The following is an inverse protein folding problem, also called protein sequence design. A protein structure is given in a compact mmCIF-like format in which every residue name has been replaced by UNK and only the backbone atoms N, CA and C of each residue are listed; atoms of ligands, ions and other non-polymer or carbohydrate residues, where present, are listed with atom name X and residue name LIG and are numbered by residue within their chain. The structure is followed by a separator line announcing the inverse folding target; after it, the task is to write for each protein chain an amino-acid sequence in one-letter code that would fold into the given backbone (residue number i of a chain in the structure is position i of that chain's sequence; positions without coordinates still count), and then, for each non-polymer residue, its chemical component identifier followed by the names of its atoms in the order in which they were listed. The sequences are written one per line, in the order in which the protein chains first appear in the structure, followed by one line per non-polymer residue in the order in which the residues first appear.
data_IF_888765639657
#
_entry.id   IF_888765639657
#
_cell.length_a   1.000
_cell.length_b   1.000
_cell.length_c   1.000
_cell.angle_alpha   90.00
_cell.angle_beta   90.00
_cell.angle_gamma   90.00
#
_symmetry.space_group_name_H-M   'P 1'
#
loop_
_entity.id
_entity.type
_entity.pdbx_description
1 polymer ?
#
# COMPACT_ATOMS: atom_id res chain seq x y z
N UNK A 1 -15.57 9.31 6.41
CA UNK A 1 -15.69 8.77 5.10
C UNK A 1 -14.60 8.01 5.06
N UNK A 2 -14.26 6.99 4.28
CA UNK A 2 -13.17 5.73 4.27
C UNK A 2 -13.15 6.62 2.52
N UNK A 3 -11.56 6.48 1.98
CA UNK A 3 -10.93 7.16 0.73
C UNK A 3 -11.82 6.59 -0.40
N UNK A 4 -11.85 5.18 -0.07
CA UNK A 4 -11.91 4.01 -1.18
C UNK A 4 -13.01 3.34 -1.29
N UNK A 5 -13.99 3.94 -0.15
CA UNK A 5 -15.57 3.59 -0.17
C UNK A 5 -16.27 4.39 -1.37
N UNK A 6 -16.00 4.40 -2.38
CA UNK A 6 -16.52 5.23 -3.62
C UNK A 6 -17.15 4.15 -5.26
N UNK A 7 -18.26 4.47 -5.59
CA UNK A 7 -18.30 3.69 -6.95
C UNK A 7 -16.98 3.13 -7.45
N UNK A 8 -16.40 3.70 -7.60
CA UNK A 8 -15.44 3.45 -8.33
C UNK A 8 -14.04 2.81 -7.79
N UNK A 9 -13.79 2.16 -6.94
CA UNK A 9 -13.93 0.82 -5.68
C UNK A 9 -14.68 -0.28 -5.90
N UNK A 10 -15.85 0.26 -5.80
CA UNK A 10 -16.77 -1.06 -5.54
C UNK A 10 -16.81 -2.50 -6.85
N UNK A 11 -16.05 -2.85 -7.34
CA UNK A 11 -15.67 -3.44 -8.30
C UNK A 11 -14.24 -4.36 -8.17
N UNK A 12 -13.77 -4.08 -7.05
CA UNK A 12 -12.41 -4.79 -6.14
C UNK A 12 -12.72 -5.14 -4.48
N UNK A 13 -12.22 -6.15 -4.20
CA UNK A 13 -12.52 -6.40 -2.73
C UNK A 13 -11.01 -6.20 -1.94
N UNK A 14 -10.92 -5.45 -0.94
CA UNK A 14 -9.66 -4.72 -0.31
C UNK A 14 -8.86 -5.94 0.38
N UNK A 15 -7.62 -6.44 0.59
CA UNK A 15 -6.97 -7.62 1.11
C UNK A 15 -6.43 -6.84 2.24
N UNK A 16 -7.18 -7.27 3.26
CA UNK A 16 -6.72 -6.43 4.88
C UNK A 16 -4.96 -7.05 4.80
N UNK A 17 -4.21 -6.37 5.85
CA UNK A 17 -2.90 -6.61 6.53
C UNK A 17 -3.57 -8.28 7.01
N UNK A 18 -2.61 -9.36 6.89
CA UNK A 18 -2.23 -10.52 8.07
C UNK A 18 -0.66 -10.33 8.10
N UNK A 19 -0.47 -9.74 9.36
CA UNK A 19 0.92 -9.65 10.06
C UNK A 19 0.85 -10.64 11.26
N UNK A 20 0.41 -11.85 11.23
CA UNK A 20 0.24 -13.18 11.85
C UNK A 20 -0.76 -12.88 13.19
N UNK A 21 -1.11 -11.82 13.60
CA UNK A 21 -2.04 -12.06 14.82
C UNK A 21 -3.28 -12.76 15.09
N UNK A 22 -3.73 -13.02 13.90
CA UNK A 22 -4.53 -13.65 13.66
C UNK A 22 -4.81 -15.27 13.99
N UNK A 23 -3.27 -15.91 13.72
CA UNK A 23 -3.09 -17.47 13.91
C UNK A 23 -2.97 -18.14 15.03
N UNK A 24 -3.66 -17.49 16.04
CA UNK A 24 -3.74 -17.81 17.46
C UNK A 24 -4.56 -19.29 17.63
N UNK A 25 -3.96 -20.12 18.72
CA UNK A 25 -4.60 -21.73 19.18
C UNK A 25 -5.35 -21.09 19.87
N UNK A 26 -7.03 -21.03 19.32
CA UNK A 26 -8.12 -20.90 20.46
C UNK A 26 -8.32 -22.24 21.37
N UNK A 27 -7.14 -23.48 20.92
CA UNK A 27 -7.77 -24.99 21.74
C UNK A 27 -6.54 -25.35 22.59
N UNK A 28 -6.84 -24.54 23.93
CA UNK A 28 -6.38 -24.94 25.04
C UNK A 28 -6.76 -23.74 26.12
N UNK A 29 -8.00 -24.24 26.06
CA UNK A 29 -8.52 -24.09 27.66
C UNK A 29 -7.40 -24.63 28.58
N UNK A 30 -6.49 -24.20 29.78
CA UNK A 30 -5.51 -24.55 30.69
C UNK A 30 -4.25 -24.92 30.38
N UNK A 31 -3.18 -24.42 29.74
CA UNK A 31 -2.06 -24.23 29.06
C UNK A 31 -1.86 -22.81 29.63
N UNK A 32 -0.59 -22.58 30.47
CA UNK A 32 -0.10 -21.14 30.58
C UNK A 32 0.38 -20.99 29.26
N UNK A 33 -0.18 -19.48 28.32
CA UNK A 33 0.95 -18.61 28.05
C UNK A 33 2.35 -19.03 27.39
N UNK A 34 2.06 -19.64 25.94
CA UNK A 34 3.05 -19.18 25.13
C UNK A 34 2.28 -18.65 23.63
N UNK A 35 1.50 -18.02 23.54
CA UNK A 35 1.01 -17.29 22.30
C UNK A 35 2.12 -16.53 21.71
N UNK A 36 2.11 -17.19 20.26
CA UNK A 36 3.31 -16.41 19.24
C UNK A 36 2.76 -15.21 18.83
N UNK A 37 3.50 -14.01 19.37
CA UNK A 37 2.74 -12.61 19.14
C UNK A 37 3.81 -11.94 17.71
N UNK A 38 3.02 -11.55 16.89
CA UNK A 38 4.50 -10.87 15.62
C UNK A 38 5.22 -9.45 16.42
N UNK A 39 6.24 -9.72 16.08
CA UNK A 39 7.48 -8.77 16.79
C UNK A 39 7.50 -7.05 16.13
N UNK A 40 7.66 -6.48 16.76
CA UNK A 40 7.99 -4.91 15.89
C UNK A 40 6.90 -4.18 15.47
N UNK A 41 5.65 -4.60 15.88
CA UNK A 41 4.16 -4.72 14.77
C UNK A 41 4.13 -2.87 14.84
N UNK A 42 3.63 -2.49 13.54
CA UNK A 42 2.88 -1.14 13.77
C UNK A 42 1.45 -1.05 13.71
N UNK A 43 1.27 0.19 14.83
CA UNK A 43 0.27 0.84 14.78
C UNK A 43 -0.30 1.27 13.56
N UNK A 44 -0.27 1.23 12.37
CA UNK A 44 -0.77 2.49 11.07
C UNK A 44 -1.98 2.92 11.56
N UNK A 45 -2.15 4.29 10.58
CA UNK A 45 -3.12 4.78 11.01
C UNK A 45 -4.43 4.13 9.99
N UNK A 46 -5.39 4.86 10.32
CA UNK A 46 -6.65 3.92 9.30
C UNK A 46 -6.46 4.04 8.21
N UNK A 47 -6.12 4.78 7.05
CA UNK A 47 -5.85 5.55 5.81
C UNK A 47 -5.07 4.83 5.12
N UNK A 48 -3.62 4.62 6.07
CA UNK A 48 -2.90 3.87 5.55
C UNK A 48 -2.65 2.06 5.75
N UNK A 49 -3.71 2.04 6.36
CA UNK A 49 -4.23 0.18 6.46
C UNK A 49 -5.48 0.56 5.28
N UNK A 50 -6.27 1.58 5.24
CA UNK A 50 -7.30 1.09 3.89
C UNK A 50 -6.21 0.95 2.50
N UNK A 51 -5.73 2.05 2.06
CA UNK A 51 -4.77 2.21 1.11
C UNK A 51 -4.32 1.22 0.95
N UNK A 52 -3.58 0.66 1.75
CA UNK A 52 -2.23 -0.54 1.69
C UNK A 52 -3.31 -1.84 1.29
N UNK A 53 -4.49 -1.70 2.04
CA UNK A 53 -5.51 -2.91 1.92
C UNK A 53 -5.99 -3.04 0.16
N UNK A 54 -6.21 -1.59 -0.17
CA UNK A 54 -6.70 -1.64 -2.04
C UNK A 54 -5.73 -2.02 -2.56
N UNK A 55 -4.11 -1.46 -2.13
CA UNK A 55 -2.68 -1.82 -2.92
C UNK A 55 -2.46 -2.96 -3.25
N UNK A 56 -2.85 -3.74 -2.10
CA UNK A 56 -2.74 -5.46 -2.05
C UNK A 56 -3.79 -6.27 -3.12
N UNK A 57 -5.25 -5.43 -3.51
CA UNK A 57 -6.13 -6.50 -4.03
C UNK A 57 -5.26 -5.69 -5.23
N UNK A 58 -5.53 -4.68 -5.79
CA UNK A 58 -5.25 -3.88 -6.93
C UNK A 58 -3.35 -4.45 -7.51
N UNK A 59 -2.78 -5.17 -6.62
CA UNK A 59 -1.37 -5.81 -7.08
C UNK A 59 -1.76 -7.52 -7.47
N UNK A 60 -2.94 -8.06 -6.47
CA UNK A 60 -3.02 -9.61 -6.69
C UNK A 60 -3.50 -9.80 -8.03
N UNK A 61 -4.50 -8.48 -8.74
CA UNK A 61 -5.09 -8.71 -9.90
C UNK A 61 -4.78 -8.24 -11.27
N UNK A 62 -3.43 -7.64 -10.71
CA UNK A 62 -2.62 -7.31 -11.99
C UNK A 62 -2.99 -6.09 -12.56
N UNK A 63 -3.33 -5.13 -11.76
CA UNK A 63 -4.30 -4.13 -12.46
C UNK A 63 -3.65 -2.56 -12.81
N UNK A 64 -3.72 -2.85 -13.83
CA UNK A 64 -3.25 -1.36 -14.56
C UNK A 64 -4.01 -0.48 -15.16
N UNK A 65 -4.56 0.39 -14.32
CA UNK A 65 -5.53 1.54 -14.39
C UNK A 65 -5.08 2.64 -13.97
N UNK A 66 -5.54 3.50 -14.21
CA UNK A 66 -5.62 5.28 -13.54
C UNK A 66 -6.15 5.55 -12.08
N UNK A 67 -7.12 4.52 -11.56
CA UNK A 67 -6.99 4.92 -9.93
C UNK A 67 -6.59 3.89 -9.44
N UNK A 68 -5.50 2.41 -10.37
CA UNK A 68 -4.23 2.15 -9.19
C UNK A 68 -2.97 3.67 -9.35
N UNK A 69 -2.94 4.00 -10.28
CA UNK A 69 -1.83 5.02 -10.77
C UNK A 69 -2.17 5.79 -9.11
N UNK A 70 -3.32 6.66 -9.05
CA UNK A 70 -3.85 7.32 -8.23
C UNK A 70 -3.51 6.86 -6.65
N UNK A 71 -3.44 5.72 -6.34
CA UNK A 71 -3.51 4.84 -5.17
C UNK A 71 -2.30 5.01 -5.28
N UNK A 72 -1.31 4.69 -6.01
CA UNK A 72 0.01 4.50 -5.93
C UNK A 72 0.57 5.78 -5.10
N UNK A 73 0.30 7.05 -5.78
CA UNK A 73 0.65 8.69 -5.68
C UNK A 73 0.25 8.55 -3.85
N UNK A 74 -1.37 8.01 -3.60
CA UNK A 74 -1.38 8.28 -2.23
C UNK A 74 -0.65 7.47 -1.19
N UNK A 75 -0.50 6.17 -1.41
CA UNK A 75 1.07 5.56 -0.36
C UNK A 75 1.88 5.94 -0.63
N UNK A 76 2.48 6.42 -1.65
CA UNK A 76 3.98 6.98 -1.45
C UNK A 76 3.77 8.29 -0.74
N UNK A 77 2.88 9.03 -0.72
CA UNK A 77 2.67 10.30 0.14
C UNK A 77 2.47 10.18 1.65
N UNK A 78 2.05 9.19 2.17
CA UNK A 78 1.81 8.34 3.58
C UNK A 78 3.64 7.54 3.93
N UNK A 79 4.01 6.79 2.93
CA UNK A 79 5.04 6.64 3.37
C UNK A 79 6.28 6.24 2.14
N UNK A 80 6.96 7.47 1.78
CA UNK A 80 7.80 7.39 0.33
C UNK A 80 8.42 5.81 0.45
N UNK A 81 8.75 5.65 1.28
CA UNK A 81 10.09 4.44 1.60
C UNK A 81 9.46 3.16 1.22
N UNK A 82 7.95 3.09 0.72
CA UNK A 82 7.53 1.65 0.33
C UNK A 82 7.88 1.21 -0.42
N UNK A 83 9.10 0.47 -1.18
CA UNK A 83 9.69 0.14 -1.88
C UNK A 83 8.85 -0.58 -3.21
N UNK A 84 8.09 -1.54 -3.13
CA UNK A 84 7.01 -2.00 -3.55
C UNK A 84 6.17 -1.25 -4.49
N UNK A 85 5.39 0.05 -3.65
CA UNK A 85 4.50 0.59 -4.52
C UNK A 85 5.56 1.61 -5.82
N UNK A 86 6.83 2.07 -6.01
CA UNK A 86 7.52 2.35 -6.66
C UNK A 86 7.54 1.65 -8.29
N UNK A 87 7.69 0.49 -7.62
CA UNK A 87 8.14 -0.79 -8.70
C UNK A 87 6.63 -0.65 -9.34
N UNK A 88 5.69 -0.75 -8.68
CA UNK A 88 4.06 -1.12 -8.86
C UNK A 88 3.75 0.55 -9.80
N UNK A 89 4.02 1.91 -9.25
CA UNK A 89 3.58 2.79 -10.27
C UNK A 89 4.77 2.58 -11.53
N UNK A 90 5.57 2.43 -11.40
CA UNK A 90 6.27 2.19 -12.86
C UNK A 90 5.36 1.52 -13.95
N UNK A 91 5.27 0.17 -13.23
CA UNK A 91 4.61 -0.45 -14.60
C UNK A 91 3.45 -0.30 -14.56
N UNK A 92 2.64 0.24 -14.11
CA UNK A 92 1.33 1.22 -14.33
C UNK A 92 1.52 2.76 -15.35
N UNK A 93 2.80 3.12 -15.19
CA UNK A 93 2.92 4.07 -16.10
C UNK A 93 3.35 4.18 -17.56
N UNK A 94 4.38 2.66 -17.02
CA UNK A 94 4.72 2.07 -18.76
C UNK A 94 3.50 1.40 -19.39
N UNK A 95 2.51 0.77 -18.35
CA UNK A 95 1.32 -0.03 -19.17
C UNK A 95 0.48 0.92 -19.97
N UNK A 96 0.11 2.24 -19.21
CA UNK A 96 -0.95 2.88 -19.36
C UNK A 96 -0.05 4.12 -20.59
N UNK A 97 1.00 4.27 -20.83
CA UNK A 97 1.93 4.96 -21.92
C UNK A 97 1.89 6.62 -21.21
N UNK A 98 1.85 6.45 -20.07
CA UNK A 98 1.61 8.22 -19.22
C UNK A 98 2.95 9.15 -19.80
N UNK A 99 2.84 10.03 -19.73
CA UNK A 99 4.07 11.31 -20.04
C UNK A 99 4.65 11.51 -18.49
N UNK A 100 6.10 10.96 -19.10
CA UNK A 100 7.09 10.42 -18.15
C UNK A 100 7.67 12.14 -17.92
N UNK A 101 7.50 12.98 -18.80
CA UNK A 101 7.91 14.48 -18.26
C UNK A 101 7.05 15.28 -17.31
N UNK A 102 5.81 13.95 -17.02
CA UNK A 102 4.88 14.98 -15.91
C UNK A 102 5.25 13.88 -14.68
N UNK A 103 5.35 12.62 -15.10
CA UNK A 103 5.73 12.33 -13.65
C UNK A 103 7.01 12.25 -13.15
N UNK A 104 8.13 12.71 -13.91
CA UNK A 104 9.32 13.47 -13.43
C UNK A 104 9.61 14.76 -12.70
N UNK A 105 8.33 15.36 -13.22
CA UNK A 105 8.03 16.90 -12.60
C UNK A 105 7.34 16.80 -11.02
N UNK A 106 6.79 15.43 -11.00
CA UNK A 106 6.00 15.20 -9.79
C UNK A 106 6.84 14.81 -8.57
N UNK A 107 7.83 13.69 -9.13
CA UNK A 107 8.85 13.16 -8.33
C UNK A 107 9.97 14.22 -7.79
N UNK A 108 10.29 15.11 -8.72
CA UNK A 108 11.33 16.18 -8.49
C UNK A 108 10.38 17.17 -7.37
N UNK A 109 9.43 17.13 -7.30
CA UNK A 109 8.72 17.78 -6.00
C UNK A 109 8.80 17.08 -4.90
N UNK A 110 8.60 15.40 -4.93
CA UNK A 110 8.68 14.87 -3.53
C UNK A 110 9.99 14.30 -3.53
N UNK A 111 11.12 15.06 -4.27
CA UNK A 111 12.28 14.64 -3.97
C UNK A 111 13.07 16.00 -3.26
N UNK A 112 12.38 17.19 -3.55
CA UNK A 112 12.80 17.96 -2.63
C UNK A 112 12.58 18.13 -1.15
N UNK A 113 11.16 16.82 -0.48
CA UNK A 113 10.82 16.67 0.42
C UNK A 113 11.36 15.74 1.03
N UNK A 114 11.80 14.45 0.34
CA UNK A 114 12.93 13.07 0.96
C UNK A 114 13.67 13.28 0.18
N UNK A 115 14.88 14.06 1.16
CA UNK A 115 16.11 14.23 -0.03
C UNK A 115 17.00 12.51 0.74
N UNK A 116 16.26 11.92 1.54
CA UNK A 116 17.16 10.61 1.72
C UNK A 116 16.61 9.46 1.71
N UNK A 117 16.09 9.22 0.27
CA UNK A 117 14.83 8.28 0.24
C UNK A 117 15.61 7.56 -1.59
N UNK A 118 15.86 6.43 -1.25
CA UNK A 118 16.51 5.51 -2.14
C UNK A 118 15.18 5.41 -3.08
N UNK A 119 14.06 5.50 -3.12
CA UNK A 119 12.83 4.84 -3.93
C UNK A 119 13.03 5.92 -5.10
N UNK A 120 12.96 7.18 -4.64
CA UNK A 120 13.11 8.53 -5.82
C UNK A 120 14.20 8.72 -6.23
N UNK A 121 15.70 8.10 -5.90
CA UNK A 121 16.78 8.21 -6.26
C UNK A 121 16.84 7.35 -7.42
#
# INVERSE_FOLDING_TARGET
MSKYSTPTWASITPIPLDDGSTHYDNESEGVSGNGTYPLATIAYAPEYEEATSYLRAVMAANEMSERALELTEDVILMNPAHYTVWLYRAKILMALEKDLNKELEWVNKLALQCLKNYQIW
#
